data_IF_223808170519
#
_entry.id   IF_223808170519
#
_cell.length_a   1.000
_cell.length_b   1.000
_cell.length_c   1.000
_cell.angle_alpha   90.00
_cell.angle_beta   90.00
_cell.angle_gamma   90.00
#
_symmetry.space_group_name_H-M   'P 1'
#
loop_
_entity.id
_entity.type
_entity.pdbx_description
1 polymer ?
#
# COMPACT_ATOMS: atom_id res chain seq x y z
N UNK A 1 -20.41 -3.75 -2.28
CA UNK A 1 -19.58 -3.36 -1.26
C UNK A 1 -19.65 -2.24 -0.18
N UNK A 2 -20.10 -1.81 0.98
CA UNK A 2 -19.69 -1.44 1.78
C UNK A 2 -18.52 -0.34 1.59
N UNK A 3 -17.94 0.61 2.21
CA UNK A 3 -16.95 1.79 1.79
C UNK A 3 -16.05 0.80 3.47
N UNK A 4 -16.41 0.31 4.23
CA UNK A 4 -16.14 -0.38 5.41
C UNK A 4 -15.43 -1.25 5.22
N UNK A 5 -16.15 -2.02 4.27
CA UNK A 5 -15.74 -3.32 3.83
C UNK A 5 -14.78 -2.89 2.52
N UNK A 6 -14.50 -2.71 1.98
CA UNK A 6 -14.00 -1.91 0.97
C UNK A 6 -11.70 -1.44 1.57
N UNK A 7 -12.01 -0.99 2.86
CA UNK A 7 -10.91 -0.64 3.31
C UNK A 7 -10.50 -1.73 3.98
N UNK A 8 -11.12 -2.80 4.36
CA UNK A 8 -10.64 -3.49 5.47
C UNK A 8 -10.39 -4.73 4.34
N UNK A 9 -10.89 -4.95 2.77
CA UNK A 9 -10.40 -6.02 2.52
C UNK A 9 -8.79 -5.53 1.79
N UNK A 10 -8.66 -4.31 1.52
CA UNK A 10 -7.38 -3.82 1.34
C UNK A 10 -6.34 -3.96 2.12
N UNK A 11 -6.95 -3.88 3.64
CA UNK A 11 -6.02 -3.77 4.92
C UNK A 11 -5.59 -5.18 4.91
N UNK A 12 -6.25 -6.54 5.17
CA UNK A 12 -6.31 -7.94 4.77
C UNK A 12 -5.45 -8.29 3.75
N UNK A 13 -5.28 -8.07 2.29
CA UNK A 13 -4.35 -7.86 1.43
C UNK A 13 -2.88 -7.68 1.73
N UNK A 14 -2.81 -6.10 1.97
CA UNK A 14 -1.34 -5.70 2.74
C UNK A 14 -0.93 -6.42 3.57
N UNK A 15 -2.03 -6.73 4.84
CA UNK A 15 -1.26 -7.71 5.74
C UNK A 15 -1.31 -9.16 5.50
N UNK A 16 -1.62 -9.93 4.49
CA UNK A 16 -1.05 -11.35 3.96
C UNK A 16 -0.44 -10.91 2.79
N UNK A 17 -0.02 -9.63 2.06
CA UNK A 17 1.26 -9.57 1.35
C UNK A 17 2.43 -9.32 2.03
N UNK A 18 2.54 -8.55 3.66
CA UNK A 18 3.53 -8.78 4.27
C UNK A 18 3.93 -9.97 5.28
N UNK A 19 2.71 -10.86 5.56
CA UNK A 19 2.64 -12.27 6.11
C UNK A 19 3.89 -13.20 4.69
N UNK A 20 2.91 -13.31 3.57
CA UNK A 20 3.74 -13.89 2.96
C UNK A 20 5.67 -13.32 2.28
N UNK A 21 5.57 -12.14 2.42
CA UNK A 21 6.97 -11.70 2.25
C UNK A 21 7.97 -12.46 3.64
N UNK A 22 9.10 -12.83 3.26
CA UNK A 22 9.66 -14.36 3.77
C UNK A 22 10.61 -13.47 5.44
N UNK A 23 10.57 -12.23 5.38
CA UNK A 23 10.63 -11.55 6.56
C UNK A 23 10.62 -10.55 6.26
N UNK A 24 10.04 -9.75 7.01
CA UNK A 24 10.36 -7.97 6.87
C UNK A 24 11.71 -7.35 6.73
N UNK A 25 12.16 -7.12 5.60
CA UNK A 25 13.39 -7.12 4.99
C UNK A 25 14.53 -5.64 5.66
N UNK A 26 15.07 -5.65 6.99
CA UNK A 26 15.55 -4.96 7.99
C UNK A 26 15.50 -3.81 7.14
N UNK A 27 14.74 -2.75 7.99
CA UNK A 27 15.63 -0.96 6.59
C UNK A 27 16.82 -0.79 7.90
N UNK A 28 17.69 0.73 6.90
CA UNK A 28 17.32 1.00 6.07
C UNK A 28 17.68 -0.03 4.58
N UNK A 29 16.72 0.21 3.63
CA UNK A 29 17.01 -0.36 2.58
C UNK A 29 17.78 0.77 1.70
N UNK A 30 18.95 0.23 0.64
CA UNK A 30 19.19 1.29 -0.15
C UNK A 30 19.61 0.59 -0.99
N UNK A 31 19.64 2.00 -2.32
CA UNK A 31 20.02 1.53 -3.70
C UNK A 31 21.81 1.48 -4.10
N UNK A 32 21.95 1.01 -4.70
CA UNK A 32 23.23 0.55 -4.90
C UNK A 32 23.64 1.33 -6.19
N UNK A 33 25.14 1.29 -6.19
CA UNK A 33 25.19 1.97 -7.95
C UNK A 33 25.20 0.98 -9.00
N UNK A 34 24.85 -0.31 -8.78
CA UNK A 34 24.39 -1.48 -9.82
C UNK A 34 22.51 -1.46 -10.23
N UNK A 35 21.89 -0.07 -9.17
CA UNK A 35 20.72 -0.20 -9.67
C UNK A 35 19.67 -1.62 -8.61
N UNK A 36 20.67 -1.78 -7.79
CA UNK A 36 20.03 -2.89 -6.90
C UNK A 36 19.63 -2.36 -5.37
N UNK A 37 18.39 -2.79 -4.76
CA UNK A 37 18.09 -2.26 -3.73
C UNK A 37 17.98 -3.69 -2.54
N UNK A 38 19.07 -3.15 -1.51
CA UNK A 38 19.85 -4.09 -0.15
C UNK A 38 18.85 -3.80 1.03
N UNK A 39 18.30 -4.57 1.75
CA UNK A 39 18.59 -4.19 3.11
C UNK A 39 19.19 -4.46 3.75
N UNK A 40 19.00 -3.77 5.24
CA UNK A 40 20.36 -3.50 6.16
C UNK A 40 21.59 -5.11 6.37
N UNK A 41 20.71 -6.29 6.14
CA UNK A 41 21.74 -7.86 6.16
C UNK A 41 22.07 -8.35 4.83
N UNK A 42 21.87 -6.89 3.94
CA UNK A 42 22.77 -7.37 2.43
C UNK A 42 22.01 -8.10 1.44
N UNK A 43 20.94 -8.79 2.02
CA UNK A 43 19.34 -9.73 0.89
C UNK A 43 19.16 -8.26 -0.20
N UNK A 44 19.12 -8.76 -1.24
CA UNK A 44 18.21 -8.55 -2.27
C UNK A 44 16.56 -7.82 -2.37
N UNK A 45 16.36 -6.99 -2.75
CA UNK A 45 14.77 -6.64 -2.09
C UNK A 45 14.26 -6.53 -3.86
N UNK A 46 15.05 -6.03 -4.27
CA UNK A 46 14.81 -5.83 -6.30
C UNK A 46 16.05 -5.46 -7.25
N UNK A 47 16.22 -6.04 -7.99
CA UNK A 47 16.68 -5.74 -8.59
C UNK A 47 16.30 -5.55 -10.01
N UNK A 48 17.42 -4.64 -10.56
CA UNK A 48 17.16 -4.14 -11.89
C UNK A 48 18.61 -3.73 -12.81
N UNK A 49 19.57 -4.53 -11.91
CA UNK A 49 21.12 -4.27 -13.04
C UNK A 49 21.05 -4.78 -14.13
N UNK A 50 20.09 -5.61 -14.68
CA UNK A 50 20.25 -6.22 -15.86
C UNK A 50 19.41 -5.08 -17.12
N UNK A 51 18.68 -4.61 -16.46
CA UNK A 51 17.63 -3.54 -17.31
C UNK A 51 18.47 -2.00 -17.81
N UNK A 52 18.51 -2.09 -18.81
CA UNK A 52 18.75 -0.45 -19.73
C UNK A 52 17.67 0.15 -20.47
N UNK A 53 16.38 -0.66 -19.40
CA UNK A 53 15.33 0.42 -19.86
C UNK A 53 15.38 1.55 -18.96
N UNK A 54 15.02 3.01 -19.29
CA UNK A 54 15.32 4.24 -18.00
C UNK A 54 14.15 4.09 -17.20
N UNK A 55 12.68 3.76 -17.17
CA UNK A 55 11.63 3.69 -16.79
C UNK A 55 11.93 2.70 -15.59
N UNK A 56 12.60 1.73 -15.65
CA UNK A 56 13.29 0.43 -14.57
C UNK A 56 13.86 1.06 -13.68
N UNK A 57 14.98 1.94 -14.24
CA UNK A 57 15.36 2.67 -13.11
C UNK A 57 14.93 4.00 -12.63
N UNK A 58 13.93 4.18 -12.89
CA UNK A 58 12.75 5.53 -12.08
C UNK A 58 12.07 4.90 -11.18
N UNK A 59 12.01 3.22 -10.91
CA UNK A 59 10.97 2.99 -9.76
C UNK A 59 11.85 2.56 -9.22
N UNK A 60 13.59 2.19 -8.76
CA UNK A 60 14.30 1.84 -8.23
C UNK A 60 14.35 2.55 -6.84
N UNK A 61 14.63 3.83 -6.86
CA UNK A 61 14.27 5.04 -5.75
C UNK A 61 12.73 4.72 -4.74
N UNK A 62 11.87 4.64 -5.97
CA UNK A 62 10.46 4.43 -5.30
C UNK A 62 9.97 3.37 -4.00
N UNK A 63 10.87 2.11 -4.71
CA UNK A 63 10.61 0.91 -4.27
C UNK A 63 11.76 0.75 -3.05
N UNK A 64 12.61 1.06 -2.99
CA UNK A 64 13.27 1.90 -1.29
C UNK A 64 12.87 2.33 -0.73
N UNK A 65 11.96 3.63 -1.09
CA UNK A 65 11.11 4.64 -0.25
C UNK A 65 9.61 3.60 0.39
N UNK A 66 9.10 2.40 -0.34
CA UNK A 66 8.36 1.62 0.01
C UNK A 66 8.31 -0.04 0.69
N UNK A 67 9.64 0.28 2.02
CA UNK A 67 9.82 -0.29 2.97
C UNK A 67 8.49 -1.12 3.60
N UNK A 68 8.22 -2.34 3.69
CA UNK A 68 7.16 -3.40 3.73
C UNK A 68 6.71 -2.98 5.27
N UNK A 69 7.10 -2.16 6.21
CA UNK A 69 6.51 -1.58 7.23
C UNK A 69 5.74 -0.60 7.12
N UNK A 70 5.70 -0.10 5.90
CA UNK A 70 5.16 0.78 5.19
C UNK A 70 3.44 0.51 5.15
N UNK A 71 3.55 -0.82 4.52
CA UNK A 71 2.65 -1.19 3.80
C UNK A 71 1.67 -2.08 5.01
N UNK A 72 2.50 -1.80 6.12
CA UNK A 72 1.79 -2.60 7.27
C UNK A 72 0.72 -1.48 8.18
N UNK A 73 1.85 -0.34 8.07
CA UNK A 73 1.37 1.45 8.86
C UNK A 73 0.07 1.50 7.51
N UNK A 74 0.02 1.34 6.94
CA UNK A 74 -1.10 1.79 5.69
C UNK A 74 -1.84 0.80 6.14
N UNK A 75 -1.67 -0.83 6.06
CA UNK A 75 -3.09 -1.61 6.85
C UNK A 75 -3.80 -1.31 7.91
N UNK A 76 -3.10 -0.38 8.79
CA UNK A 76 -3.52 -0.05 10.09
C UNK A 76 -4.11 0.87 9.68
N UNK A 77 -3.66 2.09 9.22
CA UNK A 77 -4.75 3.37 8.86
C UNK A 77 -6.08 3.15 8.24
N UNK A 78 -5.56 1.91 7.03
CA UNK A 78 -7.20 1.69 6.64
C UNK A 78 -8.08 0.89 7.61
N UNK A 79 -7.92 0.09 8.53
CA UNK A 79 -8.61 -0.29 9.18
C UNK A 79 -9.21 1.02 10.42
N UNK A 80 -8.16 1.65 10.93
CA UNK A 80 -8.83 2.95 11.83
C UNK A 80 -9.40 3.67 10.67
N UNK A 81 -9.38 3.83 9.36
CA UNK A 81 -10.62 4.78 8.32
C UNK A 81 -11.87 3.89 8.46
N UNK A 82 -11.67 2.20 8.22
CA UNK A 82 -13.22 1.66 8.15
C UNK A 82 -14.00 1.22 9.68
N UNK A 83 -12.95 2.00 10.58
CA UNK A 83 -14.04 2.33 12.08
C UNK A 83 -14.85 3.58 12.21
N UNK A 84 -13.73 4.52 11.49
CA UNK A 84 -14.70 6.10 11.59
C UNK A 84 -15.98 5.83 10.28
N UNK A 85 -15.53 5.19 9.11
CA UNK A 85 -16.62 5.19 8.24
C UNK A 85 -17.90 4.14 8.30
N UNK A 86 -17.43 3.43 9.54
CA UNK A 86 -18.52 2.56 9.50
C UNK A 86 -19.69 3.08 11.03
N UNK A 87 -18.44 3.88 11.73
CA UNK A 87 -19.20 4.84 12.95
C UNK A 87 -20.29 6.03 12.49
N UNK A 88 -20.00 6.49 11.05
CA UNK A 88 -20.52 7.78 10.14
C UNK A 88 -21.53 7.74 9.98
N UNK A 89 -21.44 6.22 9.00
CA UNK A 89 -22.70 5.89 7.88
C UNK A 89 -23.56 4.99 9.23
N UNK A 90 -23.37 4.68 10.22
CA UNK A 90 -24.45 4.30 11.81
C UNK A 90 -24.86 5.58 11.99
N UNK A 91 -24.25 6.83 12.26
CA UNK A 91 -24.90 7.91 12.81
C UNK A 91 -26.07 8.81 12.24
N UNK A 92 -25.53 8.63 10.43
CA UNK A 92 -25.81 9.23 9.79
C UNK A 92 -27.10 8.44 8.59
N UNK A 93 -26.89 7.40 8.66
CA UNK A 93 -28.07 6.22 7.42
C UNK A 93 -27.23 6.36 6.20
N UNK A 94 -26.45 6.95 5.93
CA UNK A 94 -25.41 7.39 4.29
C UNK A 94 -24.28 6.55 4.31
N UNK A 95 -23.58 6.16 3.14
CA UNK A 95 -22.53 6.43 2.93
C UNK A 95 -21.83 7.62 2.05
N UNK A 96 -22.66 8.91 1.89
CA UNK A 96 -22.47 9.89 0.97
C UNK A 96 -21.95 10.72 2.19
N UNK A 97 -22.58 10.87 3.40
CA UNK A 97 -21.67 11.19 4.54
C UNK A 97 -20.33 10.91 4.74
N UNK A 98 -20.26 9.49 4.86
CA UNK A 98 -19.26 8.76 5.51
C UNK A 98 -17.94 9.27 4.64
N UNK A 99 -17.93 9.25 3.18
CA UNK A 99 -16.96 9.70 2.03
C UNK A 99 -16.81 11.59 2.53
N UNK A 100 -17.17 12.07 2.24
CA UNK A 100 -17.48 13.49 1.96
C UNK A 100 -15.96 14.19 3.36
N UNK A 101 -15.66 13.36 4.41
CA UNK A 101 -14.39 14.13 4.98
C UNK A 101 -13.52 13.30 5.31
N UNK A 102 -13.02 13.54 3.75
CA UNK A 102 -11.26 13.30 3.59
C UNK A 102 -11.19 11.93 3.45
N UNK A 103 -12.09 10.88 3.75
CA UNK A 103 -11.66 9.73 3.34
C UNK A 103 -11.33 8.77 2.04
N UNK A 104 -11.67 10.18 0.86
CA UNK A 104 -11.85 10.01 -0.82
C UNK A 104 -10.65 9.34 -0.80
N UNK A 105 -9.32 9.39 -0.36
CA UNK A 105 -8.15 9.10 -1.08
C UNK A 105 -7.48 8.13 -0.25
N UNK A 106 -8.12 7.26 1.21
CA UNK A 106 -7.85 6.45 1.20
C UNK A 106 -8.74 5.51 1.30
N UNK A 107 -9.97 5.87 0.51
CA UNK A 107 -10.47 4.85 -0.47
C UNK A 107 -9.98 4.36 -1.84
N UNK A 108 -9.84 5.53 -2.53
CA UNK A 108 -8.75 5.51 -4.00
C UNK A 108 -7.61 4.75 -3.75
N UNK A 109 -7.04 4.77 -2.79
CA UNK A 109 -6.05 3.81 -2.43
C UNK A 109 -6.32 2.27 -1.67
N UNK A 110 -7.28 2.12 -1.18
CA UNK A 110 -7.88 0.44 -1.19
C UNK A 110 -8.35 0.12 -2.25
N UNK A 111 -9.06 0.52 -3.26
CA UNK A 111 -9.06 0.63 -4.87
C UNK A 111 -8.42 0.05 -5.51
N UNK A 112 -7.10 1.07 -5.64
CA UNK A 112 -5.34 0.49 -6.27
C UNK A 112 -5.21 -1.17 -5.65
N UNK A 113 -5.32 -0.81 -4.31
CA UNK A 113 -4.64 -2.00 -3.30
C UNK A 113 -5.57 -3.48 -4.05
N UNK A 114 -6.98 -3.44 -4.26
CA UNK A 114 -8.11 -3.94 -4.43
C UNK A 114 -8.01 -4.50 -5.61
N UNK A 115 -7.66 -3.59 -6.50
CA UNK A 115 -7.03 -3.87 -8.08
C UNK A 115 -8.73 -3.01 -8.68
N UNK A 116 -9.75 -2.30 -8.19
CA UNK A 116 -10.92 -2.40 -8.57
C UNK A 116 -11.35 -0.61 -9.11
N UNK A 117 -10.14 -0.19 -9.22
CA UNK A 117 -10.00 1.24 -10.26
C UNK A 117 -10.59 0.88 -11.45
N UNK A 118 -11.53 1.53 -11.87
CA UNK A 118 -11.83 1.78 -13.62
C UNK A 118 -10.66 2.15 -14.32
N UNK A 119 -10.20 1.27 -14.84
CA UNK A 119 -9.03 1.54 -16.12
C UNK A 119 -9.80 2.87 -17.04
N UNK A 120 -9.22 4.04 -16.41
CA UNK A 120 -9.75 5.12 -17.31
C UNK A 120 -8.07 4.50 -18.41
N UNK A 121 -8.49 3.90 -19.70
CA UNK A 121 -8.11 3.65 -20.92
C UNK A 121 -7.94 4.50 -21.73
#
# INVERSE_FOLDING_TARGET
>A
MNLATELRTAAEKLRRDAEAAHRASPAPWTVTDEHVVRCADGMIVADRSGTDHPAERADIPYIAAMDPTVGTLLAQLLDVEADVVAARTAMDGTEDYAADYGTNHLLDIARLINGTTEETA
#
